data_IF_465437831072
#
_entry.id   IF_465437831072
#
_cell.length_a   1.000
_cell.length_b   1.000
_cell.length_c   1.000
_cell.angle_alpha   90.00
_cell.angle_beta   90.00
_cell.angle_gamma   90.00
#
_symmetry.space_group_name_H-M   'P 1'
#
loop_
_entity.id
_entity.type
_entity.pdbx_description
1 polymer ?
#
# COMPACT_ATOMS: atom_id res chain seq x y z
N UNK A 1 19.09 4.97 -3.70
CA UNK A 1 18.88 3.06 -3.35
C UNK A 1 18.04 2.87 -4.89
N UNK A 2 18.33 1.91 -5.32
CA UNK A 2 17.58 1.11 -6.45
C UNK A 2 17.74 -0.12 -6.53
N UNK A 3 17.08 -1.21 -6.41
CA UNK A 3 16.32 -2.32 -6.67
C UNK A 3 15.22 -3.01 -7.55
N UNK A 4 15.33 -4.07 -7.95
CA UNK A 4 14.31 -4.93 -8.80
C UNK A 4 13.33 -5.37 -7.47
N UNK A 5 12.13 -5.37 -8.00
CA UNK A 5 11.37 -6.26 -7.20
C UNK A 5 10.30 -7.10 -8.14
N UNK A 6 9.53 -8.08 -7.14
CA UNK A 6 8.80 -9.11 -7.73
C UNK A 6 7.33 -8.68 -7.28
N UNK A 7 6.44 -8.73 -8.24
CA UNK A 7 4.70 -8.77 -8.18
C UNK A 7 4.37 -10.15 -7.59
N UNK A 8 3.54 -10.41 -6.73
CA UNK A 8 2.92 -11.16 -6.43
C UNK A 8 1.89 -11.06 -5.98
N UNK A 9 1.09 -11.58 -6.33
CA UNK A 9 -0.77 -11.11 -5.84
C UNK A 9 -0.71 -9.05 -6.06
N UNK A 10 -0.06 -8.81 -7.14
CA UNK A 10 -0.23 -7.37 -6.84
C UNK A 10 0.41 -6.40 -6.03
N UNK A 11 1.40 -7.38 -5.09
CA UNK A 11 2.16 -6.68 -3.69
C UNK A 11 3.53 -6.89 -4.27
N UNK A 12 4.43 -5.91 -3.97
CA UNK A 12 5.46 -4.93 -4.64
C UNK A 12 6.64 -5.82 -3.38
N UNK A 13 7.24 -7.26 -4.01
CA UNK A 13 8.25 -7.58 -3.24
C UNK A 13 9.32 -7.72 -3.41
N UNK A 14 10.71 -7.31 -2.37
CA UNK A 14 11.61 -7.07 -2.49
C UNK A 14 12.47 -7.80 -1.65
N UNK A 15 14.25 -7.90 -1.62
CA UNK A 15 14.68 -8.81 -0.68
C UNK A 15 15.46 -7.37 0.24
N UNK A 16 15.19 -7.90 1.99
CA UNK A 16 15.94 -7.11 2.45
C UNK A 16 16.87 -7.97 3.04
N UNK A 17 17.88 -6.72 4.32
CA UNK A 17 18.47 -7.71 5.39
C UNK A 17 18.06 -6.80 6.51
N UNK A 18 17.46 -8.07 7.58
CA UNK A 18 16.95 -7.10 9.00
C UNK A 18 18.23 -8.15 9.77
N UNK A 19 19.03 -7.10 10.73
CA UNK A 19 20.02 -6.93 12.26
C UNK A 19 21.25 -7.88 11.42
N UNK A 20 21.77 -7.47 9.72
CA UNK A 20 22.83 -7.95 8.66
C UNK A 20 22.31 -9.08 8.36
N UNK A 21 21.40 -10.34 8.84
CA UNK A 21 20.51 -11.30 8.07
C UNK A 21 19.96 -11.21 7.20
N UNK A 22 19.91 -12.07 6.31
CA UNK A 22 19.36 -12.24 5.00
C UNK A 22 20.09 -12.92 3.87
N UNK A 23 18.90 -12.53 2.63
CA UNK A 23 17.85 -11.54 2.28
C UNK A 23 16.50 -12.71 2.65
N UNK A 24 15.81 -11.74 2.90
CA UNK A 24 14.39 -11.83 3.62
C UNK A 24 13.18 -11.88 2.78
N UNK A 25 12.20 -12.02 2.32
CA UNK A 25 11.22 -11.39 1.21
C UNK A 25 10.30 -10.42 2.10
N UNK A 26 10.64 -9.00 1.74
CA UNK A 26 9.56 -7.81 2.16
C UNK A 26 8.13 -7.73 1.43
N UNK A 27 7.06 -7.07 1.70
CA UNK A 27 6.28 -6.17 1.45
C UNK A 27 6.70 -4.77 1.07
N UNK A 28 6.48 -4.17 0.14
CA UNK A 28 6.30 -2.68 -0.06
C UNK A 28 4.95 -2.62 0.19
N UNK A 29 4.77 -1.28 1.34
CA UNK A 29 2.72 -0.84 1.48
C UNK A 29 2.95 0.23 1.88
N UNK A 30 2.37 0.96 0.87
CA UNK A 30 2.21 2.21 1.52
C UNK A 30 0.95 2.75 2.23
N UNK A 31 0.02 1.94 2.23
CA UNK A 31 -1.47 1.59 3.39
C UNK A 31 -0.72 1.37 4.80
N UNK A 32 0.37 0.76 4.89
CA UNK A 32 0.96 -0.05 6.26
C UNK A 32 1.56 1.70 7.22
N UNK A 33 0.90 2.01 8.12
CA UNK A 33 1.22 2.74 8.76
C UNK A 33 3.11 2.33 9.56
N UNK A 34 3.81 3.15 9.86
CA UNK A 34 5.02 2.99 10.77
C UNK A 34 6.29 2.66 9.92
N UNK A 35 7.65 2.35 10.38
CA UNK A 35 8.85 2.02 9.72
C UNK A 35 8.38 0.43 8.98
N UNK A 36 7.76 -0.33 9.77
CA UNK A 36 7.74 -2.10 9.06
C UNK A 36 6.70 -2.39 10.20
N UNK A 37 7.06 -4.06 9.68
CA UNK A 37 6.30 -4.60 10.21
C UNK A 37 7.00 -6.01 9.94
N UNK A 38 7.15 -7.13 11.13
CA UNK A 38 7.58 -8.32 10.87
C UNK A 38 6.78 -9.09 11.37
N UNK A 39 7.27 -10.57 10.39
CA UNK A 39 5.92 -11.71 10.72
C UNK A 39 6.83 -12.47 11.42
N UNK A 40 5.69 -12.89 11.94
CA UNK A 40 6.39 -14.19 13.13
C UNK A 40 7.04 -15.29 12.93
N UNK A 41 7.58 -15.65 11.48
CA UNK A 41 8.55 -16.25 11.03
C UNK A 41 9.72 -15.93 11.18
N UNK A 42 10.07 -14.55 10.77
CA UNK A 42 10.78 -13.47 11.16
C UNK A 42 11.43 -13.32 12.46
N UNK A 43 10.38 -13.19 13.08
CA UNK A 43 11.03 -12.84 14.68
C UNK A 43 11.38 -13.81 15.34
N UNK A 44 10.60 -15.34 14.85
CA UNK A 44 11.57 -16.83 15.65
C UNK A 44 12.40 -17.35 15.10
N UNK A 45 12.75 -16.78 13.86
CA UNK A 45 14.26 -17.35 13.09
C UNK A 45 15.26 -16.24 13.61
N UNK A 46 14.97 -15.01 14.27
CA UNK A 46 15.98 -14.13 14.59
C UNK A 46 16.09 -14.10 15.99
N UNK A 47 15.20 -14.79 16.71
CA UNK A 47 15.25 -15.04 18.12
C UNK A 47 14.73 -13.75 19.06
N UNK A 48 13.84 -12.80 17.91
CA UNK A 48 13.25 -11.19 18.58
C UNK A 48 12.76 -11.73 19.75
N UNK A 49 12.35 -10.90 20.90
CA UNK A 49 12.01 -10.61 21.83
C UNK A 49 10.54 -10.01 21.74
N UNK A 50 9.52 -9.93 22.08
CA UNK A 50 8.56 -9.07 22.31
C UNK A 50 9.24 -7.84 23.23
N UNK A 51 9.03 -6.61 22.71
CA UNK A 51 9.63 -5.50 23.28
C UNK A 51 8.52 -4.48 24.28
N UNK A 52 7.43 -4.64 23.29
CA UNK A 52 6.01 -3.68 23.81
C UNK A 52 4.68 -4.46 23.10
N UNK A 53 4.06 -3.23 23.29
CA UNK A 53 2.57 -3.23 22.37
C UNK A 53 2.09 -2.12 21.54
N UNK A 54 1.54 -2.04 20.69
CA UNK A 54 1.01 -0.39 19.74
C UNK A 54 0.01 -0.87 19.49
N UNK A 55 -1.04 0.36 19.39
CA UNK A 55 -2.70 0.17 19.01
C UNK A 55 -2.14 0.37 17.01
N UNK A 56 -3.07 -0.61 16.65
CA UNK A 56 -3.24 -0.70 15.21
C UNK A 56 -4.64 -0.66 14.86
N UNK A 57 -4.86 0.47 13.73
CA UNK A 57 -6.35 0.44 13.10
C UNK A 57 -6.37 0.22 11.84
N UNK A 58 -7.23 -0.33 10.96
CA UNK A 58 -7.12 -0.91 9.68
C UNK A 58 -8.47 0.25 9.15
N UNK A 59 -8.79 0.77 9.71
CA UNK A 59 -10.24 2.04 9.76
C UNK A 59 -11.34 1.78 9.91
N UNK A 60 -11.33 0.25 10.25
CA UNK A 60 -12.51 -0.07 10.78
C UNK A 60 -12.27 -0.43 11.99
N UNK A 61 -11.78 -1.56 12.44
CA UNK A 61 -11.25 -2.12 14.20
C UNK A 61 -10.41 -0.99 14.05
N UNK A 62 -9.94 -1.30 15.78
CA UNK A 62 -8.63 -0.76 16.50
C UNK A 62 -8.26 -2.30 17.40
N UNK A 63 -7.19 -2.30 17.24
CA UNK A 63 -6.19 -3.89 17.92
C UNK A 63 -5.35 -3.20 18.53
N UNK A 64 -4.79 -4.13 19.40
CA UNK A 64 -3.37 -3.77 20.33
C UNK A 64 -2.97 -4.89 19.71
N UNK A 65 -1.66 -4.69 19.27
CA UNK A 65 -0.11 -5.79 18.75
C UNK A 65 0.83 -5.46 19.33
N UNK A 66 1.71 -6.83 19.38
CA UNK A 66 2.85 -6.53 20.03
C UNK A 66 3.93 -6.35 19.09
N UNK A 67 5.04 -5.76 19.39
CA UNK A 67 6.12 -5.18 18.96
C UNK A 67 7.46 -5.63 19.11
N UNK A 68 8.10 -5.83 18.28
CA UNK A 68 9.68 -6.31 18.43
C UNK A 68 10.80 -5.08 18.21
N UNK A 69 11.70 -5.32 18.68
CA UNK A 69 13.07 -4.43 18.19
C UNK A 69 13.83 -5.09 17.22
N UNK A 70 13.98 -4.26 16.48
CA UNK A 70 14.91 -4.41 14.97
C UNK A 70 16.53 -3.66 15.24
N UNK A 71 17.31 -3.83 15.04
CA UNK A 71 18.54 -3.18 15.49
C UNK A 71 19.03 -2.40 13.74
N UNK A 72 18.70 -3.21 12.53
CA UNK A 72 18.49 -2.94 11.43
C UNK A 72 17.65 -3.60 10.29
N UNK A 73 16.90 -2.67 9.26
CA UNK A 73 16.12 -3.09 8.48
C UNK A 73 16.84 -2.19 7.53
N UNK A 74 17.28 -3.11 6.39
CA UNK A 74 18.36 -2.44 5.07
C UNK A 74 17.44 -3.13 3.99
N UNK A 75 17.45 -2.37 3.07
CA UNK A 75 16.41 -2.10 1.69
C UNK A 75 17.26 -2.19 0.59
N UNK A 76 18.46 -2.70 -0.01
CA UNK A 76 19.41 -2.21 -1.30
C UNK A 76 19.75 -1.16 -1.01
N UNK A 77 20.54 -1.34 0.07
CA UNK A 77 21.30 -0.09 0.97
C UNK A 77 20.98 1.01 1.53
N UNK A 78 19.29 1.12 1.41
CA UNK A 78 18.61 1.92 2.32
C UNK A 78 18.57 1.27 3.84
N UNK A 79 19.21 2.14 4.94
CA UNK A 79 19.12 1.47 6.15
C UNK A 79 18.64 1.90 6.82
N UNK A 80 17.30 1.59 7.66
CA UNK A 80 16.77 2.17 9.06
C UNK A 80 17.61 1.62 9.86
N UNK A 81 17.71 2.18 11.42
CA UNK A 81 18.17 1.24 12.35
C UNK A 81 16.87 1.48 13.37
N UNK A 82 17.48 0.80 14.36
CA UNK A 82 16.43 1.11 15.52
C UNK A 82 15.40 1.48 15.86
N UNK A 83 14.64 0.13 15.28
CA UNK A 83 13.43 0.11 14.86
C UNK A 83 12.16 -0.46 15.45
N UNK A 84 11.38 0.12 16.43
CA UNK A 84 9.96 -0.49 17.06
C UNK A 84 9.08 -0.56 15.83
N UNK A 85 9.00 -2.66 15.60
CA UNK A 85 8.10 -2.68 14.73
C UNK A 85 6.72 -3.47 15.47
N UNK A 86 5.27 -3.45 14.76
CA UNK A 86 4.57 -4.59 15.19
C UNK A 86 4.99 -5.97 14.53
N UNK A 87 4.68 -6.87 15.22
CA UNK A 87 4.79 -8.64 14.99
C UNK A 87 3.40 -9.01 14.79
N UNK A 88 2.86 -9.87 13.60
CA UNK A 88 2.05 -10.57 13.38
C UNK A 88 2.15 -11.87 12.70
N UNK A 89 0.92 -12.71 12.60
CA UNK A 89 1.44 -13.48 11.75
C UNK A 89 0.57 -13.86 10.23
N UNK A 90 1.61 -12.90 9.47
CA UNK A 90 1.03 -12.19 8.11
C UNK A 90 1.07 -13.72 7.36
N UNK A 91 1.88 -14.48 7.49
CA UNK A 91 1.78 -15.75 6.47
C UNK A 91 1.28 -16.70 6.39
N UNK A 92 0.81 -17.29 7.66
CA UNK A 92 -0.01 -18.28 8.00
C UNK A 92 -1.19 -18.63 6.81
N UNK A 93 -1.71 -17.80 6.51
CA UNK A 93 -3.18 -17.40 6.02
C UNK A 93 -2.56 -17.27 4.27
N UNK A 94 -1.07 -16.70 4.12
CA UNK A 94 -0.67 -16.43 2.45
C UNK A 94 -1.15 -17.56 2.12
N UNK A 95 -1.32 -17.30 0.58
CA UNK A 95 -1.21 -18.40 -0.43
C UNK A 95 0.17 -18.79 -0.55
N UNK A 96 0.27 -20.10 -0.50
CA UNK A 96 1.23 -20.69 -0.98
C UNK A 96 2.64 -19.88 -2.11
N UNK A 97 3.40 -19.30 -1.65
CA UNK A 97 4.55 -18.89 -2.42
C UNK A 97 4.12 -17.10 -2.70
N UNK A 98 3.24 -16.59 -1.87
CA UNK A 98 2.86 -14.97 -0.86
C UNK A 98 3.52 -14.77 0.48
N UNK A 99 4.73 -15.74 0.82
CA UNK A 99 4.81 -15.80 2.46
C UNK A 99 5.79 -14.54 2.23
N UNK A 100 5.71 -13.74 3.12
CA UNK A 100 6.72 -12.50 3.44
C UNK A 100 7.18 -12.67 5.06
N UNK A 101 8.62 -12.18 5.09
CA UNK A 101 9.14 -12.48 6.73
C UNK A 101 8.51 -10.67 7.06
N UNK A 102 7.88 -9.79 6.18
CA UNK A 102 8.05 -8.66 6.71
C UNK A 102 7.42 -7.38 5.90
N UNK A 103 6.77 -6.04 6.05
CA UNK A 103 6.34 -5.32 5.35
C UNK A 103 7.46 -3.93 5.50
N UNK A 104 7.88 -2.93 4.45
CA UNK A 104 8.37 -1.25 4.89
C UNK A 104 7.24 -0.88 4.42
N UNK A 105 6.71 -0.28 5.59
CA UNK A 105 5.77 0.38 6.06
C UNK A 105 5.98 1.95 5.36
N UNK A 106 5.12 3.02 5.19
CA UNK A 106 4.90 3.94 4.41
C UNK A 106 6.01 5.04 5.32
N UNK A 107 6.60 4.97 6.40
CA UNK A 107 6.99 5.61 7.35
C UNK A 107 8.58 5.50 7.33
N UNK A 108 9.15 4.40 6.25
CA UNK A 108 10.17 3.62 6.15
C UNK A 108 10.50 4.37 4.87
N UNK A 109 9.65 4.84 4.26
CA UNK A 109 10.23 6.04 2.80
C UNK A 109 10.20 7.64 3.31
N UNK A 110 9.80 8.02 4.82
CA UNK A 110 9.02 9.07 4.42
C UNK A 110 10.35 10.54 4.62
N UNK A 111 11.94 10.03 4.69
CA UNK A 111 12.68 11.32 4.33
C UNK A 111 12.94 11.30 3.01
N UNK A 112 12.26 10.72 1.89
CA UNK A 112 12.19 11.24 0.31
C UNK A 112 11.15 10.89 -0.25
N UNK A 113 11.79 10.86 -1.27
CA UNK A 113 11.04 10.41 -2.63
C UNK A 113 11.08 8.91 -3.45
N UNK A 114 10.27 8.07 -2.65
CA UNK A 114 10.09 7.43 -3.17
C UNK A 114 9.38 6.71 -4.50
N UNK A 115 9.88 5.93 -5.34
CA UNK A 115 9.20 5.67 -6.80
C UNK A 115 9.05 4.38 -6.92
N UNK A 116 7.98 3.90 -7.61
CA UNK A 116 7.88 2.28 -7.84
C UNK A 116 7.11 2.48 -9.42
N UNK A 117 8.13 2.01 -9.97
CA UNK A 117 8.37 1.90 -11.31
C UNK A 117 7.93 -0.20 -11.55
N UNK A 118 6.41 -0.04 -11.74
CA UNK A 118 5.70 -1.33 -11.83
C UNK A 118 6.34 -1.85 -13.47
N UNK A 119 5.45 -0.84 -14.45
CA UNK A 119 6.31 -1.55 -15.54
C UNK A 119 8.02 -1.89 -16.04
N UNK A 120 8.80 -1.18 -15.00
CA UNK A 120 10.30 -1.47 -15.22
C UNK A 120 10.22 -2.51 -14.22
N UNK A 121 9.31 -3.09 -12.89
CA UNK A 121 9.73 -3.51 -11.94
C UNK A 121 10.84 -3.23 -11.07
N UNK A 122 10.88 -2.23 -11.03
CA UNK A 122 12.22 -0.99 -10.13
C UNK A 122 11.56 -0.48 -8.92
N UNK A 123 12.37 -0.51 -7.64
CA UNK A 123 11.83 0.64 -6.99
C UNK A 123 13.36 1.32 -6.65
N UNK A 124 13.06 2.97 -6.53
CA UNK A 124 14.30 3.69 -5.95
C UNK A 124 13.66 4.48 -5.24
N UNK A 125 14.48 4.78 -4.63
CA UNK A 125 14.44 6.12 -3.40
C UNK A 125 15.38 6.83 -3.84
N UNK A 126 15.27 8.22 -3.27
CA UNK A 126 16.02 9.95 -3.32
C UNK A 126 15.83 10.23 -2.23
N UNK A 127 16.61 10.64 -1.08
CA UNK A 127 16.28 11.86 -0.58
C UNK A 127 16.86 13.52 -1.19
N UNK A 128 17.23 13.84 -2.33
CA UNK A 128 17.20 14.40 -3.10
C UNK A 128 16.66 15.46 -3.97
N UNK A 129 16.08 14.09 -4.04
CA UNK A 129 14.76 14.33 -5.30
C UNK A 129 13.36 14.96 -4.94
N UNK A 130 12.71 15.83 -5.27
CA UNK A 130 11.31 15.87 -4.67
C UNK A 130 10.24 15.79 -5.95
N UNK A 131 9.20 15.92 -5.71
CA UNK A 131 8.24 15.89 -6.96
C UNK A 131 7.68 17.45 -6.44
N UNK A 132 7.99 18.16 -7.80
CA UNK A 132 7.38 19.59 -8.44
C UNK A 132 5.57 19.31 -8.20
N UNK A 133 4.26 20.66 -7.68
CA UNK A 133 3.35 20.13 -7.47
C UNK A 133 2.85 20.37 -9.17
N UNK A 134 3.49 20.91 -9.60
CA UNK A 134 3.62 20.81 -11.21
C UNK A 134 3.96 19.92 -12.42
N UNK A 135 4.63 18.65 -11.95
CA UNK A 135 4.81 17.83 -12.37
C UNK A 135 3.62 16.90 -12.92
N UNK A 136 4.38 16.39 -13.80
CA UNK A 136 3.23 15.14 -14.85
C UNK A 136 2.96 14.18 -13.60
N UNK A 137 1.47 14.03 -13.67
CA UNK A 137 1.12 13.24 -12.71
C UNK A 137 0.99 13.58 -11.46
N UNK A 138 1.25 14.48 -10.84
CA UNK A 138 1.09 15.27 -9.90
C UNK A 138 0.03 15.11 -8.85
N UNK A 139 0.10 15.16 -7.37
CA UNK A 139 -1.46 15.25 -6.72
C UNK A 139 -1.03 15.82 -5.63
N UNK A 140 -1.22 16.66 -5.02
CA UNK A 140 -0.79 16.94 -3.42
C UNK A 140 -2.10 16.28 -2.89
N UNK A 141 -1.72 15.55 -1.73
CA UNK A 141 -2.71 14.69 -0.56
C UNK A 141 -2.64 15.24 0.62
N UNK A 142 -4.25 14.51 0.74
CA UNK A 142 -4.20 14.43 2.59
C UNK A 142 -3.88 13.64 3.06
N UNK A 143 -3.75 13.49 4.93
CA UNK A 143 -3.51 12.09 5.63
C UNK A 143 -2.51 11.44 4.20
N UNK A 144 -2.31 9.74 5.02
CA UNK A 144 -2.21 9.11 4.57
C UNK A 144 -2.54 8.67 2.95
N UNK A 145 -1.73 9.63 1.81
CA UNK A 145 -2.06 9.54 0.37
C UNK A 145 -3.60 9.35 0.01
N UNK A 146 -3.90 9.92 0.31
CA UNK A 146 -5.76 10.63 0.13
C UNK A 146 -5.90 11.20 -0.63
N UNK A 147 -5.85 11.18 -2.37
CA UNK A 147 -5.82 11.92 -3.24
C UNK A 147 -6.90 12.52 -4.17
N UNK A 148 -7.33 13.75 -4.82
CA UNK A 148 -8.56 13.75 -5.61
C UNK A 148 -8.64 12.74 -6.63
N UNK A 149 -9.65 12.43 -6.89
CA UNK A 149 -9.94 11.17 -8.04
C UNK A 149 -11.22 11.37 -8.65
N UNK A 150 -11.02 11.75 -10.14
CA UNK A 150 -12.18 12.49 -11.02
C UNK A 150 -12.73 10.88 -11.47
N UNK A 151 -14.16 10.82 -11.28
CA UNK A 151 -15.12 9.66 -11.86
C UNK A 151 -16.35 10.48 -12.42
N UNK A 152 -16.10 10.48 -13.60
CA UNK A 152 -16.59 11.17 -14.59
C UNK A 152 -16.92 12.89 -14.40
N UNK A 153 -17.46 13.03 -13.90
CA UNK A 153 -17.64 14.61 -13.61
C UNK A 153 -17.51 14.66 -11.63
N UNK A 154 -17.43 14.19 -11.57
CA UNK A 154 -17.45 14.02 -9.60
C UNK A 154 -16.36 14.05 -9.92
N UNK A 155 -15.40 14.62 -8.51
CA UNK A 155 -14.38 14.69 -7.71
C UNK A 155 -14.49 13.64 -6.50
N UNK A 156 -13.92 12.85 -6.16
CA UNK A 156 -13.86 12.21 -4.90
C UNK A 156 -12.65 11.91 -4.48
N UNK A 157 -12.20 11.34 -3.00
CA UNK A 157 -11.07 11.61 -2.31
C UNK A 157 -10.68 9.90 -2.56
N UNK A 158 -9.49 9.14 -2.67
CA UNK A 158 -9.38 8.29 -2.36
C UNK A 158 -8.40 8.08 -2.20
N UNK A 159 -7.43 6.93 -0.97
CA UNK A 159 -6.43 6.56 -0.58
C UNK A 159 -5.74 5.70 -1.90
N UNK A 160 -4.22 5.99 -2.03
CA UNK A 160 -3.62 5.14 -2.76
C UNK A 160 -2.71 3.81 -1.71
N UNK A 161 -2.94 3.08 -2.05
CA UNK A 161 -2.48 1.63 -1.46
C UNK A 161 -1.88 0.64 -2.57
N UNK A 162 -0.57 0.36 -2.25
CA UNK A 162 -0.03 -0.62 -3.07
C UNK A 162 0.05 -2.01 -2.41
N UNK A 163 -0.19 -1.76 -1.05
CA UNK A 163 0.03 -3.04 -0.09
C UNK A 163 -1.25 -3.96 -0.05
N UNK A 164 -2.82 -3.54 -1.13
CA UNK A 164 -3.95 -3.74 -1.00
C UNK A 164 -4.17 -4.63 -2.35
N UNK A 165 -4.01 -5.72 -2.32
CA UNK A 165 -4.52 -6.49 -3.85
C UNK A 165 -5.93 -6.93 -3.88
N UNK A 166 -6.22 -5.40 -4.47
CA UNK A 166 -7.30 -5.31 -4.89
C UNK A 166 -7.40 -4.26 -5.84
N UNK A 167 -8.68 -3.79 -6.49
CA UNK A 167 -8.79 -3.19 -7.48
C UNK A 167 -8.99 -1.43 -7.07
N UNK A 168 -10.38 -1.14 -7.03
CA UNK A 168 -11.22 -0.10 -6.04
C UNK A 168 -11.76 -0.55 -5.04
N UNK A 169 -12.08 -0.24 -3.97
CA UNK A 169 -13.04 -0.54 -2.70
C UNK A 169 -13.56 1.07 -2.45
N UNK A 170 -15.08 0.73 -2.50
CA UNK A 170 -16.18 1.88 -2.08
C UNK A 170 -17.31 1.57 -0.81
N UNK A 171 -17.45 3.17 -0.38
CA UNK A 171 -18.46 2.94 1.06
C UNK A 171 -19.65 2.64 -0.53
N UNK A 172 -20.69 2.09 0.06
CA UNK A 172 -21.65 2.02 -0.80
C UNK A 172 -22.72 3.25 -1.06
N UNK A 173 -22.64 4.60 -0.37
CA UNK A 173 -23.31 5.55 -0.63
C UNK A 173 -22.26 6.52 -1.95
N UNK A 174 -20.87 6.18 -1.96
CA UNK A 174 -19.92 6.90 -2.61
C UNK A 174 -19.88 6.13 -3.87
N UNK A 175 -20.18 4.94 -3.57
CA UNK A 175 -20.67 4.22 -5.27
C UNK A 175 -21.72 4.43 -5.69
N UNK A 176 -22.75 4.42 -4.82
CA UNK A 176 -24.16 4.87 -5.24
C UNK A 176 -24.19 6.31 -6.14
N UNK A 177 -22.91 7.44 -5.58
CA UNK A 177 -23.36 8.51 -5.99
C UNK A 177 -22.71 8.94 -7.36
N UNK A 178 -21.55 7.86 -7.76
CA UNK A 178 -20.92 7.74 -9.34
C UNK A 178 -21.27 6.97 -10.06
N UNK A 179 -21.89 5.70 -9.47
CA UNK A 179 -21.92 4.78 -10.41
C UNK A 179 -23.90 4.41 -10.54
N UNK A 180 -23.50 3.72 -9.21
CA UNK A 180 -25.11 3.37 -8.76
C UNK A 180 -25.78 2.35 -9.62
N UNK A 181 -24.38 1.00 -10.30
CA UNK A 181 -25.20 0.10 -10.94
C UNK A 181 -25.51 -1.18 -9.76
N UNK A 182 -25.82 -2.21 -10.51
CA UNK A 182 -26.44 -3.54 -9.87
C UNK A 182 -25.00 -4.02 -9.12
N UNK A 183 -25.36 -4.04 -7.65
CA UNK A 183 -23.92 -4.84 -6.99
C UNK A 183 -24.53 -6.54 -7.35
N UNK A 184 -23.41 -7.26 -7.44
CA UNK A 184 -23.32 -8.66 -6.78
C UNK A 184 -22.64 -9.24 -5.42
N UNK A 185 -22.80 -10.19 -4.93
CA UNK A 185 -22.52 -10.44 -3.73
C UNK A 185 -20.94 -10.96 -4.06
N UNK A 186 -19.65 -10.76 -3.13
CA UNK A 186 -18.61 -10.79 -3.65
C UNK A 186 -17.86 -11.60 -2.36
N UNK A 187 -18.68 -11.93 -1.51
CA UNK A 187 -18.08 -12.87 -0.06
C UNK A 187 -17.28 -11.78 0.49
N UNK A 188 -16.56 -12.48 1.28
CA UNK A 188 -15.63 -11.04 2.44
C UNK A 188 -14.19 -10.86 2.27
N UNK A 189 -13.83 -10.01 2.48
CA UNK A 189 -12.59 -9.42 2.46
C UNK A 189 -11.79 -9.19 3.55
N UNK A 190 -10.63 -9.21 3.86
CA UNK A 190 -9.58 -9.13 5.25
C UNK A 190 -8.90 -7.32 4.83
N UNK A 191 -8.99 -7.16 6.39
CA UNK A 191 -8.83 -6.06 6.83
C UNK A 191 -7.37 -6.73 7.69
N UNK A 192 -6.46 -5.62 8.27
CA UNK A 192 -5.72 -5.89 9.04
C UNK A 192 -6.25 -6.59 10.97
N UNK A 193 -7.22 -6.46 11.02
CA UNK A 193 -7.72 -6.39 11.98
C UNK A 193 -9.53 -7.11 12.56
N UNK A 194 -10.17 -6.98 11.10
CA UNK A 194 -11.59 -7.39 10.86
C UNK A 194 -11.40 -8.23 9.59
N UNK A 195 -12.64 -9.07 9.30
CA UNK A 195 -13.51 -9.15 7.88
C UNK A 195 -14.49 -8.34 7.65
N UNK A 196 -14.78 -8.00 6.37
CA UNK A 196 -15.73 -7.03 6.03
C UNK A 196 -16.55 -7.74 4.84
N UNK A 197 -17.85 -7.74 4.29
CA UNK A 197 -19.08 -7.94 3.37
C UNK A 197 -18.59 -7.20 2.39
N UNK A 198 -17.98 -8.00 1.48
CA UNK A 198 -18.40 -7.16 -0.05
C UNK A 198 -18.98 -7.58 -1.22
N UNK A 199 -19.55 -6.63 -1.79
CA UNK A 199 -19.87 -7.20 -2.94
C UNK A 199 -19.51 -6.29 -3.78
N UNK A 200 -19.87 -6.79 -5.62
CA UNK A 200 -18.81 -6.18 -6.90
C UNK A 200 -19.44 -5.52 -7.29
N UNK A 201 -19.04 -4.40 -8.45
CA UNK A 201 -20.19 -3.75 -9.05
C UNK A 201 -19.08 -3.56 -10.60
N UNK A 202 -19.62 -2.91 -11.16
CA UNK A 202 -18.67 -2.00 -12.41
C UNK A 202 -18.86 -0.58 -12.51
N UNK A 203 -17.70 -0.29 -12.23
CA UNK A 203 -17.72 1.05 -12.66
C UNK A 203 -16.75 1.55 -14.34
N UNK A 204 -18.14 1.94 -14.50
CA UNK A 204 -17.92 2.68 -16.46
C UNK A 204 -16.68 3.66 -16.15
N UNK A 205 -16.25 4.62 -15.40
CA UNK A 205 -15.71 5.44 -15.66
C UNK A 205 -16.01 6.56 -16.57
N UNK A 206 -15.20 7.65 -16.95
CA UNK A 206 -13.33 7.69 -17.02
C UNK A 206 -13.58 7.85 -15.27
N UNK A 207 -12.33 7.53 -14.83
CA UNK A 207 -12.10 7.49 -13.80
C UNK A 207 -10.36 7.71 -13.58
N UNK A 208 -10.39 8.93 -13.46
CA UNK A 208 -8.30 9.68 -13.44
C UNK A 208 -8.01 10.03 -12.05
N UNK A 209 -7.30 9.44 -12.39
CA UNK A 209 -5.77 9.80 -11.06
C UNK A 209 -4.42 10.25 -11.85
N UNK A 210 -4.40 11.60 -11.09
CA UNK A 210 -2.92 12.07 -12.10
C UNK A 210 -3.19 11.99 -13.31
N UNK A 211 -2.28 11.26 -14.18
CA UNK A 211 -2.13 11.40 -15.42
C UNK A 211 -2.71 10.39 -16.22
N UNK A 212 -3.18 9.25 -15.31
CA UNK A 212 -3.69 7.71 -15.69
C UNK A 212 -5.10 7.78 -16.15
N UNK A 213 -5.85 7.55 -16.98
CA UNK A 213 -7.37 7.48 -16.76
C UNK A 213 -7.78 5.83 -17.38
N UNK A 214 -8.22 5.41 -16.39
CA UNK A 214 -8.96 4.13 -16.69
C UNK A 214 -10.57 4.14 -16.84
N UNK A 215 -10.74 2.83 -17.03
CA UNK A 215 -12.53 2.66 -17.14
C UNK A 215 -12.56 1.28 -16.93
N UNK A 216 -14.00 0.93 -17.36
CA UNK A 216 -14.92 -0.35 -16.84
C UNK A 216 -13.75 -1.45 -15.65
N UNK A 217 -14.03 -0.66 -14.39
CA UNK A 217 -13.14 -1.50 -13.85
C UNK A 217 -14.41 -2.48 -12.72
N UNK A 218 -14.04 -3.38 -12.92
CA UNK A 218 -14.78 -3.87 -11.33
C UNK A 218 -14.27 -3.64 -10.20
N UNK A 219 -15.34 -2.83 -9.19
CA UNK A 219 -15.10 -2.46 -7.77
C UNK A 219 -15.56 -3.41 -6.79
N UNK A 220 -14.76 -3.72 -5.50
CA UNK A 220 -15.73 -3.57 -4.72
C UNK A 220 -16.51 -2.79 -4.10
N UNK A 221 -18.15 -3.00 -3.19
CA UNK A 221 -18.11 -2.42 -2.09
C UNK A 221 -18.53 -2.58 -1.27
N UNK A 222 -18.44 -2.33 -0.35
CA UNK A 222 -19.10 -2.40 1.02
C UNK A 222 -19.61 -1.19 1.67
N UNK A 223 -20.24 -1.40 2.87
CA UNK A 223 -20.94 -0.24 3.63
C UNK A 223 -19.93 -0.20 5.45
N UNK A 224 -19.20 -1.20 5.37
CA UNK A 224 -18.34 -1.26 6.62
C UNK A 224 -17.41 -0.48 6.29
N UNK A 225 -16.63 -0.59 5.37
CA UNK A 225 -15.54 0.77 4.72
C UNK A 225 -15.78 1.83 4.48
N UNK A 226 -15.06 3.04 4.97
CA UNK A 226 -15.51 4.12 5.46
C UNK A 226 -14.79 5.32 4.17
N UNK A 227 -14.01 5.01 3.33
CA UNK A 227 -12.99 5.54 2.74
C UNK A 227 -12.80 4.61 1.25
N UNK A 228 -12.68 5.34 -0.20
CA UNK A 228 -12.46 4.68 -0.84
C UNK A 228 -11.15 4.65 -0.87
N UNK A 229 -10.55 3.31 -1.46
CA UNK A 229 -9.08 2.88 -1.91
C UNK A 229 -8.81 2.84 -3.19
N UNK A 230 -7.78 3.14 -3.75
CA UNK A 230 -7.05 2.57 -4.67
C UNK A 230 -5.98 1.19 -4.40
N UNK A 231 -6.16 0.39 -5.00
CA UNK A 231 -5.53 -0.45 -5.08
C UNK A 231 -4.29 -1.58 -5.83
N UNK A 232 -3.74 -2.15 -5.78
CA UNK A 232 -2.50 -2.58 -6.50
C UNK A 232 -3.14 -3.06 -8.02
N UNK A 233 -4.32 -3.31 -7.92
CA UNK A 233 -4.69 -3.99 -9.27
C UNK A 233 -5.05 -2.95 -10.55
N UNK A 234 -5.06 -1.71 -9.86
CA UNK A 234 -5.05 -0.49 -10.84
C UNK A 234 -3.80 -0.09 -10.54
N UNK A 235 -3.18 0.51 -9.96
CA UNK A 235 -1.76 1.03 -9.41
C UNK A 235 -0.46 0.04 -10.31
N UNK A 236 -0.88 -1.26 -10.20
CA UNK A 236 0.18 -1.65 -10.77
C UNK A 236 0.47 -1.51 -12.57
N UNK A 237 -0.24 -0.86 -12.90
CA UNK A 237 0.39 -0.67 -14.70
C UNK A 237 1.12 0.41 -14.47
N UNK A 238 1.30 1.23 -13.98
CA UNK A 238 1.62 2.83 -13.51
C UNK A 238 2.99 3.30 -12.87
N UNK A 239 3.50 4.13 -13.14
CA UNK A 239 4.48 4.69 -12.47
C UNK A 239 4.19 5.58 -11.05
N UNK A 240 4.44 5.14 -9.77
CA UNK A 240 3.87 5.84 -8.56
C UNK A 240 5.23 6.65 -7.92
N UNK A 241 5.10 7.76 -7.37
CA UNK A 241 6.03 8.61 -6.95
C UNK A 241 5.19 8.95 -5.33
N UNK A 242 6.11 8.65 -4.05
CA UNK A 242 5.60 9.18 -3.40
C UNK A 242 6.46 10.43 -2.01
N UNK A 243 6.13 11.49 -2.33
CA UNK A 243 7.15 12.41 -1.69
C UNK A 243 6.33 12.74 -0.13
N UNK A 244 6.74 12.02 0.83
CA UNK A 244 5.84 12.72 2.07
C UNK A 244 6.31 14.14 2.77
N UNK A 245 7.46 14.48 2.12
CA UNK A 245 8.03 15.68 2.80
C UNK A 245 7.16 17.16 1.80
N UNK A 246 7.07 16.90 0.73
CA UNK A 246 5.83 18.15 0.09
C UNK A 246 4.65 18.06 0.18
N UNK A 247 4.61 16.75 0.73
CA UNK A 247 3.07 15.82 0.67
C UNK A 247 2.21 16.04 -0.89
N UNK A 248 3.44 15.40 -1.66
CA UNK A 248 2.97 15.00 -3.14
C UNK A 248 3.24 13.55 -3.47
N UNK A 249 2.15 13.13 -4.27
CA UNK A 249 2.53 11.86 -4.88
C UNK A 249 2.22 12.10 -6.46
N UNK A 250 3.18 11.15 -7.37
CA UNK A 250 2.87 11.03 -8.80
C UNK A 250 2.17 10.20 -9.26
N UNK A 251 1.00 9.67 -10.26
CA UNK A 251 0.58 8.69 -10.52
C UNK A 251 0.73 8.86 -12.66
N UNK A 252 1.83 8.56 -13.23
CA UNK A 252 2.23 8.52 -14.33
C UNK A 252 2.23 7.27 -15.44
N UNK A 253 1.84 7.48 -16.65
CA UNK A 253 1.68 5.98 -17.52
C UNK A 253 2.69 5.63 -17.72
N UNK A 254 2.77 4.35 -18.14
CA UNK A 254 3.83 3.53 -18.41
C UNK A 254 5.22 4.31 -19.81
N UNK A 255 6.00 4.19 -19.45
CA UNK A 255 7.25 5.11 -20.68
C UNK A 255 7.08 6.71 -20.24
N UNK A 256 6.84 7.35 -18.92
CA UNK A 256 6.53 8.85 -18.80
C UNK A 256 8.13 9.17 -18.39
#
# INVERSE_FOLDING_TARGET
>A
MRLPFEIVHGRVYVQARVNGTGPHTFAIDTGASGLGRADASLTAALGLEVTGAATNSDGVAVASADTVHLDSLDLGGLVRTNLDVITRDYSSKAPAGAEIAGIAGRDFFADGLLVIDFPARTVSFSRSRTIPPDAPGALAYERPFRVPVVIGERVVEANLDTGAGATMVFPRALYDSVAGGPLAAAGQGSLSNTTISLERGLLHGPVRIGDVTVSDIEVRVSDEFPEIFVGAEVLQHHVLAFDQRTRQVAVCPAGS
#
